data_IF_487475994230
#
_entry.id   IF_487475994230
#
_cell.length_a   1.000
_cell.length_b   1.000
_cell.length_c   1.000
_cell.angle_alpha   90.00
_cell.angle_beta   90.00
_cell.angle_gamma   90.00
#
_symmetry.space_group_name_H-M   'P 1'
#
loop_
_entity.id
_entity.type
_entity.pdbx_description
1 polymer ?
#
# COMPACT_ATOMS: atom_id res chain seq x y z
N UNK A 1 15.49 13.28 12.93
CA UNK A 1 13.76 12.33 13.21
C UNK A 1 13.71 13.10 14.61
N UNK A 2 12.26 13.45 15.40
CA UNK A 2 11.71 14.25 16.67
C UNK A 2 12.39 12.89 17.83
N UNK A 3 12.64 13.28 18.73
CA UNK A 3 13.43 12.23 20.23
C UNK A 3 12.14 10.92 20.58
N UNK A 4 11.10 11.79 20.41
CA UNK A 4 9.49 10.77 20.76
C UNK A 4 9.58 9.79 19.66
N UNK A 5 9.90 9.61 18.01
CA UNK A 5 9.89 8.98 17.29
C UNK A 5 10.47 7.92 18.06
N UNK A 6 12.14 8.24 17.62
CA UNK A 6 13.29 7.44 18.20
C UNK A 6 12.76 6.39 19.15
N UNK A 7 12.48 7.12 20.28
CA UNK A 7 11.85 6.25 21.54
C UNK A 7 10.51 5.40 21.18
N UNK A 8 9.60 5.50 20.23
CA UNK A 8 8.76 4.58 19.76
C UNK A 8 9.60 3.66 19.16
N UNK A 9 10.63 3.60 18.13
CA UNK A 9 10.91 2.48 17.24
C UNK A 9 11.84 1.81 18.32
N UNK A 10 12.22 2.23 19.24
CA UNK A 10 13.25 1.43 20.02
C UNK A 10 12.49 0.91 21.24
N UNK A 11 11.37 1.28 21.21
CA UNK A 11 9.80 0.05 22.44
C UNK A 11 9.57 -1.21 21.41
N UNK A 12 9.42 0.00 20.02
CA UNK A 12 8.14 -1.40 18.99
C UNK A 12 9.47 -2.52 18.25
N UNK A 13 10.92 -2.24 18.77
CA UNK A 13 12.19 -3.15 18.45
C UNK A 13 12.08 -4.51 19.26
N UNK A 14 11.61 -4.48 20.48
CA UNK A 14 11.40 -5.27 21.71
C UNK A 14 10.01 -6.07 21.33
N UNK A 15 9.23 -5.83 20.67
CA UNK A 15 7.70 -6.38 20.51
C UNK A 15 7.74 -7.54 19.53
N UNK A 16 6.80 -8.60 19.31
CA UNK A 16 6.30 -9.24 18.38
C UNK A 16 5.15 -9.35 18.23
N UNK A 17 4.93 -8.84 17.03
CA UNK A 17 3.12 -8.56 16.51
C UNK A 17 2.77 -8.73 15.05
N UNK A 18 1.62 -9.38 14.86
CA UNK A 18 1.21 -9.56 13.96
C UNK A 18 1.16 -8.51 13.11
N UNK A 19 2.17 -8.85 11.96
CA UNK A 19 2.49 -7.87 10.62
C UNK A 19 1.12 -7.15 9.67
N UNK A 20 0.55 -8.24 9.55
CA UNK A 20 -1.11 -7.61 8.85
C UNK A 20 -1.84 -6.34 9.69
N UNK A 21 -1.86 -6.70 11.35
CA UNK A 21 -2.62 -5.75 11.93
C UNK A 21 -1.72 -4.44 12.28
N UNK A 22 -0.42 -4.54 12.02
CA UNK A 22 0.49 -3.32 12.16
C UNK A 22 0.13 -3.07 11.31
N UNK A 23 0.64 -3.29 9.47
CA UNK A 23 0.03 -2.61 8.44
C UNK A 23 -0.81 -1.74 8.10
N UNK A 24 -2.01 -2.13 9.00
CA UNK A 24 -3.72 -2.06 8.80
C UNK A 24 -3.81 -0.79 9.76
N UNK A 25 -3.42 -0.93 10.82
CA UNK A 25 -3.39 0.21 11.74
C UNK A 25 -2.40 1.50 11.18
N UNK A 26 -1.40 1.15 11.03
CA UNK A 26 -0.29 1.92 10.13
C UNK A 26 -0.85 2.69 9.25
N UNK A 27 -1.89 2.04 8.38
CA UNK A 27 -2.61 2.92 6.86
C UNK A 27 -3.66 3.24 7.24
N UNK A 28 -4.04 3.01 8.44
CA UNK A 28 -5.23 3.81 9.24
C UNK A 28 -4.66 5.52 9.31
N UNK A 29 -3.64 5.55 10.06
CA UNK A 29 -2.83 6.62 10.43
C UNK A 29 -2.02 7.60 9.06
N UNK A 30 -2.01 7.05 7.99
CA UNK A 30 -1.56 7.50 6.99
C UNK A 30 -2.71 8.32 6.15
N UNK A 31 -3.71 7.31 6.21
CA UNK A 31 -5.09 7.41 5.71
C UNK A 31 -5.79 8.93 6.32
N UNK A 32 -5.70 9.27 7.81
CA UNK A 32 -6.25 9.72 8.73
C UNK A 32 -5.13 11.05 8.41
N UNK A 33 -3.98 11.08 8.15
CA UNK A 33 -3.21 12.40 7.77
C UNK A 33 -3.01 13.31 6.48
N UNK A 34 -3.72 12.10 5.56
CA UNK A 34 -3.39 12.24 4.18
C UNK A 34 -4.89 12.67 4.18
N UNK A 35 -5.64 12.50 4.66
CA UNK A 35 -7.31 12.56 3.82
C UNK A 35 -7.53 11.90 2.98
N UNK A 36 -7.17 10.47 3.38
CA UNK A 36 -7.58 9.83 2.19
C UNK A 36 -8.50 8.47 2.36
N UNK A 37 -9.04 7.96 1.76
CA UNK A 37 -9.75 7.03 2.06
C UNK A 37 -9.37 5.69 2.98
N UNK A 38 -7.76 5.48 2.33
CA UNK A 38 -7.28 4.37 2.95
C UNK A 38 -5.80 4.76 2.57
N UNK A 39 -4.34 4.08 3.26
CA UNK A 39 -2.94 4.68 3.35
C UNK A 39 -2.23 2.72 3.41
N UNK A 40 -1.39 2.92 2.44
CA UNK A 40 -0.52 1.87 2.62
C UNK A 40 1.03 2.53 2.69
N UNK A 41 1.89 1.78 3.70
CA UNK A 41 2.93 1.80 4.52
C UNK A 41 3.98 1.02 3.41
N UNK A 42 4.83 1.67 3.06
CA UNK A 42 5.92 1.10 2.11
C UNK A 42 7.73 0.82 2.54
N UNK A 43 8.31 0.80 1.85
CA UNK A 43 9.90 0.87 2.25
C UNK A 43 9.93 2.85 1.69
N UNK A 44 9.34 3.48 1.35
CA UNK A 44 9.52 4.23 0.83
C UNK A 44 8.96 4.94 -0.39
N UNK A 45 8.92 6.32 -0.82
CA UNK A 45 8.06 7.39 -1.75
C UNK A 45 8.84 5.96 -3.55
N UNK A 46 9.89 6.10 -3.39
CA UNK A 46 10.29 5.05 -4.70
C UNK A 46 9.28 3.64 -4.88
N UNK A 47 9.35 2.39 -3.64
CA UNK A 47 8.50 1.52 -3.43
C UNK A 47 6.92 1.82 -3.52
N UNK A 48 6.47 3.06 -3.17
CA UNK A 48 4.98 3.64 -3.57
C UNK A 48 5.04 4.00 -4.85
N UNK A 49 5.62 4.02 -5.64
CA UNK A 49 5.36 4.72 -6.82
C UNK A 49 5.20 3.25 -8.03
N UNK A 50 6.24 2.30 -7.42
CA UNK A 50 6.16 1.37 -7.72
C UNK A 50 5.06 0.32 -8.47
N UNK A 51 4.40 0.63 -6.82
CA UNK A 51 2.96 -0.34 -6.51
C UNK A 51 2.24 0.71 -7.23
N UNK A 52 2.12 1.87 -7.24
CA UNK A 52 1.00 2.68 -7.73
C UNK A 52 0.97 2.71 -9.11
N UNK A 53 1.95 2.73 -9.80
CA UNK A 53 2.16 2.16 -11.41
C UNK A 53 1.95 0.80 -11.67
N UNK A 54 2.16 -0.31 -10.82
CA UNK A 54 1.58 -1.64 -10.78
C UNK A 54 -0.11 -1.77 -10.51
N UNK A 55 -0.75 -0.86 -9.83
CA UNK A 55 -1.99 -1.24 -9.66
C UNK A 55 -3.11 -0.53 -10.18
N UNK A 56 -2.48 0.79 -10.99
CA UNK A 56 -3.13 1.38 -12.55
C UNK A 56 -2.75 0.61 -13.58
N UNK A 57 -2.05 -0.13 -13.42
CA UNK A 57 -1.96 -1.49 -14.63
C UNK A 57 -2.36 -2.66 -14.74
N UNK A 58 -2.92 -3.28 -13.51
CA UNK A 58 -3.68 -4.07 -13.37
C UNK A 58 -4.78 -4.01 -13.03
N UNK A 59 -5.10 -3.06 -12.17
CA UNK A 59 -6.73 -2.86 -11.70
C UNK A 59 -6.99 -3.76 -10.75
N UNK A 60 -8.17 -4.09 -9.99
CA UNK A 60 -8.89 -4.79 -9.60
C UNK A 60 -8.79 -6.65 -9.86
N UNK A 61 -7.88 -6.59 -10.74
CA UNK A 61 -7.99 -8.39 -11.77
C UNK A 61 -6.33 -8.78 -10.69
N UNK A 62 -7.10 -9.99 -9.73
CA UNK A 62 -6.09 -10.62 -9.23
C UNK A 62 -5.36 -11.18 -10.35
N UNK A 63 -5.74 -11.97 -11.45
CA UNK A 63 -5.05 -12.55 -11.92
C UNK A 63 -3.87 -11.64 -12.64
N UNK A 64 -4.01 -10.61 -13.13
CA UNK A 64 -3.25 -9.65 -13.88
C UNK A 64 -2.00 -9.30 -12.91
N UNK A 65 -2.17 -9.11 -11.57
CA UNK A 65 -1.30 -8.75 -10.39
C UNK A 65 -0.54 -9.75 -10.70
N UNK A 66 -0.76 -11.37 -10.42
CA UNK A 66 0.04 -12.65 -10.50
C UNK A 66 0.74 -12.47 -11.86
N UNK A 67 0.17 -12.26 -12.99
CA UNK A 67 1.39 -11.89 -13.77
C UNK A 67 2.46 -10.86 -14.35
N UNK A 68 2.88 -9.97 -13.35
CA UNK A 68 3.90 -8.84 -13.10
C UNK A 68 4.96 -9.47 -12.68
N UNK A 69 6.38 -9.56 -13.10
CA UNK A 69 6.21 -7.99 -14.00
C UNK A 69 5.73 -8.81 -15.70
N UNK A 70 5.23 -9.56 -16.73
CA UNK A 70 4.63 -9.33 -17.51
C UNK A 70 3.73 -8.91 -17.73
N UNK A 71 3.38 -7.80 -18.88
CA UNK A 71 2.22 -7.38 -19.44
C UNK A 71 1.41 -7.60 -20.31
N UNK A 72 2.33 -8.95 -21.40
CA UNK A 72 1.85 -9.24 -22.24
C UNK A 72 0.52 -9.99 -22.77
N UNK A 73 -0.09 -10.43 -21.27
CA UNK A 73 -1.26 -11.61 -21.28
C UNK A 73 -2.27 -10.58 -20.34
N UNK A 74 -2.52 -9.29 -19.83
CA UNK A 74 -3.46 -8.87 -19.23
C UNK A 74 -4.93 -8.66 -20.30
N UNK A 75 -5.86 -8.94 -19.21
CA UNK A 75 -7.33 -10.07 -19.25
C UNK A 75 -7.49 -8.01 -19.93
N UNK A 76 -8.06 -8.06 -21.12
CA UNK A 76 -8.49 -6.48 -21.36
C UNK A 76 -9.61 -5.57 -20.83
N UNK A 77 -9.40 -4.31 -20.36
CA UNK A 77 -10.73 -4.38 -19.42
C UNK A 77 -12.29 -3.91 -19.95
N UNK A 78 -12.91 -4.87 -19.73
CA UNK A 78 -14.37 -4.89 -19.82
C UNK A 78 -14.28 -3.62 -18.85
N UNK A 79 -14.71 -2.72 -19.25
CA UNK A 79 -14.98 -1.19 -18.96
C UNK A 79 -16.10 -0.76 -17.74
N UNK A 80 -15.56 -0.54 -16.40
CA UNK A 80 -15.87 0.43 -15.54
C UNK A 80 -14.94 0.92 -14.80
N UNK A 81 -14.87 2.31 -15.17
CA UNK A 81 -13.98 3.29 -14.31
C UNK A 81 -14.91 3.62 -12.87
N UNK A 82 -14.31 2.99 -12.09
CA UNK A 82 -14.67 2.75 -10.61
C UNK A 82 -15.00 4.66 -10.70
N UNK A 83 -16.06 4.97 -10.30
CA UNK A 83 -16.28 6.57 -10.23
C UNK A 83 -15.87 6.15 -8.38
N UNK A 84 -15.26 7.16 -7.76
CA UNK A 84 -15.12 7.35 -6.45
C UNK A 84 -16.72 6.94 -5.60
N UNK A 85 -16.92 6.73 -4.43
CA UNK A 85 -17.89 6.85 -3.80
C UNK A 85 -17.97 8.44 -2.58
#
# INVERSE_FOLDING_TARGET
MRPEVLSAMDEAANAFVDIKKLNRAAGEVVALACGAEQGLVTAGCSAAQVLMVAACMTGQSESNVEQLPDKTRYEKRGGTVQRPA
#
